data_IF_571637805564
#
_entry.id   IF_571637805564
#
_cell.length_a   1.000
_cell.length_b   1.000
_cell.length_c   1.000
_cell.angle_alpha   90.00
_cell.angle_beta   90.00
_cell.angle_gamma   90.00
#
_symmetry.space_group_name_H-M   'P 1'
#
loop_
_entity.id
_entity.type
_entity.pdbx_description
1 polymer ?
#
# COMPACT_ATOMS: atom_id res chain seq x y z
N UNK A 1 -3.25 20.79 53.56
CA UNK A 1 -1.39 20.35 53.43
C UNK A 1 -1.87 20.18 52.03
N UNK A 2 -1.70 20.86 51.04
CA UNK A 2 -1.77 20.90 49.50
C UNK A 2 -0.47 20.90 49.06
N UNK A 3 -0.38 19.74 48.03
CA UNK A 3 0.31 19.79 46.62
C UNK A 3 -0.11 19.72 45.52
N UNK A 4 0.58 20.64 44.93
CA UNK A 4 0.20 21.00 43.71
C UNK A 4 1.44 20.07 42.82
N UNK A 5 0.83 19.39 42.03
CA UNK A 5 1.90 19.07 40.65
C UNK A 5 1.71 19.89 39.32
N UNK A 6 2.74 20.52 38.79
CA UNK A 6 2.85 21.40 37.92
C UNK A 6 1.98 20.96 36.88
N UNK A 7 1.12 21.73 35.92
CA UNK A 7 0.60 21.41 34.62
C UNK A 7 2.04 22.36 34.11
N UNK A 8 2.88 21.61 32.93
CA UNK A 8 3.62 22.55 32.33
C UNK A 8 3.28 22.50 30.91
N UNK A 9 2.13 23.78 30.70
CA UNK A 9 1.97 24.07 29.41
C UNK A 9 3.70 24.95 28.59
N UNK A 10 4.19 24.08 27.62
CA UNK A 10 5.09 24.75 27.12
C UNK A 10 4.31 25.29 25.79
N UNK A 11 4.19 26.41 25.74
CA UNK A 11 3.73 27.86 24.70
C UNK A 11 4.75 27.83 24.17
N UNK A 12 5.12 27.27 23.04
CA UNK A 12 5.74 27.37 22.05
C UNK A 12 5.81 28.66 21.09
N UNK A 13 5.53 30.31 21.51
CA UNK A 13 5.55 30.98 20.68
C UNK A 13 6.33 30.91 19.34
N UNK A 14 5.78 31.30 18.08
CA UNK A 14 6.54 31.37 16.74
C UNK A 14 5.79 31.46 15.83
N UNK A 15 5.50 33.04 15.48
CA UNK A 15 4.91 34.13 14.43
C UNK A 15 3.72 33.24 14.00
N UNK A 16 2.97 34.61 14.10
CA UNK A 16 1.57 34.16 13.18
C UNK A 16 1.85 33.98 11.57
N UNK A 17 1.64 32.86 11.13
CA UNK A 17 0.86 32.02 10.15
C UNK A 17 -0.40 31.47 10.35
N UNK A 18 -1.53 32.48 9.96
CA UNK A 18 -2.75 32.15 10.22
C UNK A 18 -2.61 30.97 9.05
N UNK A 19 -2.55 29.68 9.56
CA UNK A 19 -2.96 28.16 9.31
C UNK A 19 -4.32 28.57 9.88
N UNK A 20 -4.98 29.05 8.32
CA UNK A 20 -6.41 28.41 8.85
C UNK A 20 -6.64 27.02 8.77
N UNK A 21 -7.27 27.21 9.88
CA UNK A 21 -7.49 25.31 10.49
C UNK A 21 -8.86 25.29 8.96
N UNK A 22 -8.19 24.40 7.92
CA UNK A 22 -8.49 24.18 7.12
C UNK A 22 -9.83 22.69 7.92
N UNK A 23 -10.65 22.63 7.43
CA UNK A 23 -12.10 22.07 8.20
C UNK A 23 -11.33 20.75 7.87
N UNK A 24 -10.81 19.70 8.58
CA UNK A 24 -10.84 18.53 8.66
C UNK A 24 -11.98 18.05 8.90
N UNK A 25 -12.17 17.40 7.29
CA UNK A 25 -13.66 16.41 7.49
C UNK A 25 -13.30 15.65 7.77
N UNK A 26 -14.62 15.66 9.35
CA UNK A 26 -14.30 14.37 9.89
C UNK A 26 -14.95 13.14 9.32
N UNK A 27 -14.45 12.57 8.14
CA UNK A 27 -14.33 11.25 7.58
C UNK A 27 -14.78 10.03 8.79
N UNK A 28 -16.14 9.88 8.78
CA UNK A 28 -16.76 8.74 9.13
C UNK A 28 -17.06 7.45 8.22
N UNK A 29 -16.96 6.51 8.87
CA UNK A 29 -17.04 4.86 8.21
C UNK A 29 -18.67 5.06 7.49
N UNK A 30 -18.78 4.52 6.84
CA UNK A 30 -19.94 4.70 5.97
C UNK A 30 -20.59 2.79 7.03
N UNK A 31 -22.05 3.00 7.38
CA UNK A 31 -22.71 1.75 8.01
C UNK A 31 -22.53 0.95 6.95
N UNK A 32 -22.64 -0.22 7.86
CA UNK A 32 -21.96 -1.53 7.07
C UNK A 32 -23.32 -2.23 7.32
N UNK A 33 -23.85 -3.06 6.27
CA UNK A 33 -25.30 -3.92 5.87
C UNK A 33 -25.52 -4.70 5.05
N UNK A 34 -26.56 -5.36 4.73
CA UNK A 34 -26.67 -5.91 3.61
C UNK A 34 -26.97 -4.95 1.94
N UNK A 35 -27.34 -3.44 2.33
CA UNK A 35 -27.50 -2.97 1.42
C UNK A 35 -26.08 -2.56 1.04
N UNK A 36 -25.03 -2.59 1.81
CA UNK A 36 -23.20 -2.44 0.83
C UNK A 36 -23.54 -3.65 0.14
N UNK A 37 -23.85 -4.95 -0.08
CA UNK A 37 -23.57 -5.63 -1.29
C UNK A 37 -24.33 -4.93 -2.21
N UNK A 38 -25.86 -4.33 -2.14
CA UNK A 38 -26.60 -3.97 -3.13
C UNK A 38 -25.83 -2.84 -4.00
N UNK A 39 -25.18 -1.93 -3.09
CA UNK A 39 -24.66 -1.01 -4.01
C UNK A 39 -23.10 -1.76 -5.05
N UNK A 40 -22.23 -2.73 -4.09
CA UNK A 40 -21.69 -3.16 -4.65
C UNK A 40 -22.26 -3.59 -5.98
N UNK A 41 -22.56 -4.29 -6.23
CA UNK A 41 -23.76 -4.98 -7.21
C UNK A 41 -23.77 -4.21 -8.12
N UNK A 42 -24.30 -2.48 -7.74
CA UNK A 42 -24.46 -1.84 -9.19
C UNK A 42 -22.55 -1.34 -9.73
N UNK A 43 -21.70 -1.61 -9.39
CA UNK A 43 -20.30 -0.78 -10.09
C UNK A 43 -20.42 -1.81 -10.59
N UNK A 44 -19.35 -0.86 -11.83
CA UNK A 44 -18.96 -1.67 -12.84
C UNK A 44 -17.88 -2.27 -12.66
N UNK A 45 -18.01 -3.21 -13.63
CA UNK A 45 -16.54 -4.50 -13.35
C UNK A 45 -17.09 -5.65 -11.83
N UNK A 46 -18.68 -5.57 -11.47
CA UNK A 46 -18.72 -6.65 -10.25
C UNK A 46 -19.23 -8.04 -11.07
N UNK A 47 -18.68 -8.47 -10.22
CA UNK A 47 -18.85 -9.88 -10.91
C UNK A 47 -19.71 -10.82 -9.53
N UNK A 48 -19.58 -11.27 -8.57
CA UNK A 48 -20.32 -12.06 -7.88
C UNK A 48 -19.51 -11.31 -5.70
N UNK A 49 -20.70 -11.36 -4.78
CA UNK A 49 -20.50 -11.29 -3.41
C UNK A 49 -20.81 -12.76 -3.10
N UNK A 50 -19.72 -12.79 -2.16
CA UNK A 50 -19.46 -14.32 -1.25
C UNK A 50 -19.89 -13.57 0.03
N UNK A 51 -19.87 -14.70 1.46
CA UNK A 51 -20.25 -14.25 2.69
C UNK A 51 -21.41 -12.88 2.90
N UNK A 52 -21.47 -13.06 4.60
CA UNK A 52 -22.47 -12.33 4.93
C UNK A 52 -22.16 -10.65 5.35
N UNK A 53 -22.46 -9.71 4.82
CA UNK A 53 -22.33 -8.42 5.84
C UNK A 53 -22.84 -8.27 6.86
N UNK A 54 -21.81 -7.97 7.84
CA UNK A 54 -22.41 -7.38 9.10
C UNK A 54 -22.84 -6.27 9.32
N UNK A 55 -23.89 -6.36 10.29
CA UNK A 55 -24.68 -5.00 10.36
C UNK A 55 -23.99 -4.14 11.46
N UNK A 56 -23.39 -3.06 11.11
CA UNK A 56 -22.43 -2.28 12.23
C UNK A 56 -22.35 -0.96 12.10
N UNK A 57 -23.10 -0.19 13.24
CA UNK A 57 -23.47 1.33 13.03
C UNK A 57 -22.79 2.00 13.59
N UNK A 58 -22.15 1.57 14.50
CA UNK A 58 -21.43 1.92 15.67
C UNK A 58 -19.59 2.30 15.06
N UNK A 59 -19.31 3.58 16.02
CA UNK A 59 -17.86 4.13 14.73
C UNK A 59 -17.00 3.50 15.33
N UNK A 60 -17.09 2.94 16.53
CA UNK A 60 -15.83 2.06 16.97
C UNK A 60 -15.75 0.68 16.37
N UNK A 61 -16.91 -0.11 16.28
CA UNK A 61 -17.01 -1.43 15.59
C UNK A 61 -16.67 -1.13 14.27
N UNK A 62 -17.48 -0.23 13.50
CA UNK A 62 -16.82 -0.08 12.14
C UNK A 62 -15.12 -0.02 11.91
N UNK A 63 -14.70 0.14 13.00
CA UNK A 63 -13.12 0.65 13.05
C UNK A 63 -12.17 -0.82 13.16
N UNK A 64 -12.69 -1.44 14.04
CA UNK A 64 -12.42 -2.97 15.09
C UNK A 64 -12.47 -3.77 13.89
N UNK A 65 -14.35 -3.68 13.08
CA UNK A 65 -14.47 -5.04 12.03
C UNK A 65 -13.18 -4.61 10.75
N UNK A 66 -12.59 -3.71 10.79
CA UNK A 66 -12.02 -3.09 9.54
C UNK A 66 -10.03 -3.15 9.81
N UNK A 67 -9.98 -3.25 11.09
CA UNK A 67 -8.81 -3.66 11.73
C UNK A 67 -9.05 -5.37 11.54
N UNK A 68 -10.09 -6.15 11.78
CA UNK A 68 -10.54 -7.40 11.82
C UNK A 68 -10.36 -7.96 10.14
N UNK A 69 -10.87 -7.58 9.38
CA UNK A 69 -10.80 -7.44 8.26
C UNK A 69 -8.78 -7.66 7.42
N UNK A 70 -8.07 -6.64 7.80
CA UNK A 70 -6.86 -6.54 7.84
C UNK A 70 -6.12 -7.68 8.52
N UNK A 71 -6.85 -8.25 9.44
CA UNK A 71 -5.62 -9.46 9.78
C UNK A 71 -6.07 -10.18 9.32
N UNK A 72 -7.10 -10.80 8.88
CA UNK A 72 -7.40 -11.93 8.05
C UNK A 72 -6.81 -11.82 6.41
N UNK A 73 -6.64 -10.69 5.98
CA UNK A 73 -5.43 -10.63 4.72
C UNK A 73 -4.55 -10.81 5.36
N UNK A 74 -3.87 -10.97 6.18
CA UNK A 74 -2.34 -10.81 6.94
C UNK A 74 -2.01 -12.30 6.97
N UNK A 75 -3.24 -13.02 7.85
CA UNK A 75 -3.52 -14.39 8.34
C UNK A 75 -3.22 -15.57 6.56
N UNK A 76 -3.65 -14.37 5.39
CA UNK A 76 -4.28 -15.12 4.00
C UNK A 76 -2.85 -15.56 3.32
N UNK A 77 -1.68 -16.23 3.70
CA UNK A 77 -0.78 -16.64 3.09
C UNK A 77 -0.91 -17.13 2.13
N UNK A 78 -1.53 -17.98 1.68
CA UNK A 78 -2.37 -19.03 0.26
C UNK A 78 -2.90 -17.87 -0.65
N UNK A 79 -2.80 -16.86 -0.97
CA UNK A 79 -4.30 -16.05 -1.42
C UNK A 79 -2.76 -15.51 -2.71
N UNK A 80 -1.81 -15.58 -2.48
CA UNK A 80 -0.78 -15.82 -3.05
C UNK A 80 -0.34 -16.46 -4.02
N UNK A 81 -0.90 -17.81 -3.98
CA UNK A 81 -1.00 -18.59 -5.49
C UNK A 81 -2.07 -18.43 -6.44
N UNK A 82 -2.88 -17.47 -6.24
CA UNK A 82 -3.87 -16.95 -7.38
C UNK A 82 -3.90 -15.52 -8.08
N UNK A 83 -2.37 -14.95 -7.16
CA UNK A 83 -2.07 -13.76 -8.15
C UNK A 83 -1.31 -14.14 -9.83
N UNK A 84 -1.29 -13.38 -10.73
CA UNK A 84 -1.18 -13.45 -11.74
C UNK A 84 0.53 -13.93 -12.01
N UNK A 85 1.56 -13.92 -10.73
CA UNK A 85 2.96 -14.28 -11.15
C UNK A 85 3.00 -15.66 -10.71
N UNK A 86 1.91 -16.28 -10.13
CA UNK A 86 1.38 -18.08 -10.21
C UNK A 86 0.72 -18.59 -11.05
N UNK A 87 0.27 -17.34 -11.89
CA UNK A 87 -0.43 -17.84 -13.41
C UNK A 87 -1.93 -18.23 -12.81
N UNK A 88 -2.41 -17.74 -11.59
CA UNK A 88 -3.64 -17.17 -11.47
C UNK A 88 -4.56 -15.84 -12.00
N UNK A 89 -6.13 -15.96 -11.67
CA UNK A 89 -6.09 -14.76 -12.23
C UNK A 89 -6.52 -13.57 -11.17
N UNK A 90 -6.05 -13.34 -9.68
CA UNK A 90 -5.96 -12.59 -9.28
C UNK A 90 -4.90 -11.25 -9.30
N UNK A 91 -5.34 -9.86 -9.16
CA UNK A 91 -4.64 -8.73 -9.64
C UNK A 91 -4.28 -8.29 -8.17
N UNK A 92 -5.27 -8.36 -7.61
CA UNK A 92 -5.17 -7.59 -6.25
C UNK A 92 -6.37 -7.95 -5.07
N UNK A 93 -5.61 -7.54 -4.04
CA UNK A 93 -6.51 -8.43 -2.71
C UNK A 93 -6.14 -7.45 -1.57
N UNK A 94 -7.94 -6.68 -0.81
CA UNK A 94 -7.48 -5.94 0.05
C UNK A 94 -8.70 -5.50 0.79
N UNK A 95 -8.54 -4.80 2.17
CA UNK A 95 -9.96 -4.46 2.44
C UNK A 95 -11.06 -3.02 1.61
N UNK A 96 -11.40 -2.85 1.77
CA UNK A 96 -12.61 -1.54 1.33
C UNK A 96 -13.17 -1.41 2.70
N UNK A 97 -13.15 0.44 2.88
CA UNK A 97 -13.60 0.74 3.59
C UNK A 97 -15.10 0.96 3.70
N UNK A 98 -16.17 0.49 3.16
CA UNK A 98 -17.41 -0.58 3.01
C UNK A 98 -17.55 -1.48 3.95
N UNK A 99 -16.92 -2.33 4.45
CA UNK A 99 -16.26 -3.32 5.50
C UNK A 99 -16.90 -4.74 5.18
N UNK A 100 -16.35 -4.91 3.49
CA UNK A 100 -15.54 -5.88 2.79
C UNK A 100 -14.21 -6.02 2.27
N UNK A 101 -13.93 -7.53 2.21
CA UNK A 101 -12.44 -7.94 1.29
C UNK A 101 -12.87 -7.52 -0.41
N UNK A 102 -12.12 -7.36 -0.83
CA UNK A 102 -12.36 -6.88 -2.38
C UNK A 102 -10.88 -8.14 -2.82
N UNK A 103 -11.63 -8.70 -3.91
CA UNK A 103 -11.22 -9.60 -5.33
C UNK A 103 -10.66 -8.84 -6.22
N UNK A 104 -10.12 -8.11 -6.85
CA UNK A 104 -9.99 -7.41 -8.11
C UNK A 104 -9.12 -8.59 -8.82
N UNK A 105 -10.32 -9.33 -10.50
CA UNK A 105 -9.55 -10.30 -10.93
C UNK A 105 -9.66 -9.71 -12.38
N UNK A 106 -8.50 -10.46 -13.04
CA UNK A 106 -7.59 -9.90 -13.90
C UNK A 106 -8.55 -9.95 -15.51
N UNK A 107 -9.55 -8.65 -15.85
CA UNK A 107 -10.43 -8.89 -16.78
C UNK A 107 -9.71 -9.49 -18.09
N UNK A 108 -7.89 -9.51 -17.98
CA UNK A 108 -7.37 -10.11 -19.29
C UNK A 108 -7.32 -11.67 -19.46
N UNK A 109 -8.18 -12.26 -18.33
CA UNK A 109 -8.23 -13.71 -17.78
C UNK A 109 -9.66 -14.22 -17.64
N UNK A 110 -10.21 -13.53 -18.04
CA UNK A 110 -11.71 -13.99 -18.33
C UNK A 110 -11.80 -15.34 -18.59
N UNK A 111 -11.60 -15.74 -19.70
CA UNK A 111 -11.15 -17.81 -20.19
C UNK A 111 -10.95 -18.80 -18.93
N UNK A 112 -10.43 -17.65 -17.55
CA UNK A 112 -9.51 -18.82 -17.01
C UNK A 112 -10.69 -18.62 -15.12
N UNK A 113 -11.47 -17.53 -15.70
CA UNK A 113 -12.40 -17.40 -14.41
C UNK A 113 -13.63 -17.83 -14.39
N UNK A 114 -14.06 -19.09 -14.07
CA UNK A 114 -15.53 -19.47 -13.76
C UNK A 114 -16.00 -19.71 -11.95
N UNK A 115 -16.80 -19.94 -12.07
CA UNK A 115 -17.74 -19.85 -10.65
C UNK A 115 -17.06 -21.20 -9.26
N UNK A 116 -16.31 -22.08 -10.36
CA UNK A 116 -15.27 -23.32 -9.36
C UNK A 116 -14.60 -22.47 -8.86
N UNK A 117 -13.49 -21.46 -9.94
CA UNK A 117 -12.23 -20.74 -9.30
C UNK A 117 -13.28 -19.63 -8.56
N UNK A 118 -13.92 -18.98 -8.64
CA UNK A 118 -14.40 -17.68 -7.68
C UNK A 118 -14.40 -18.44 -5.94
N UNK A 119 -14.89 -19.80 -6.43
CA UNK A 119 -15.58 -20.25 -4.95
C UNK A 119 -14.33 -21.14 -4.32
N UNK A 120 -13.23 -21.48 -5.23
CA UNK A 120 -11.57 -21.79 -4.61
C UNK A 120 -11.39 -20.66 -3.84
N UNK A 121 -10.69 -19.81 -4.44
CA UNK A 121 -10.60 -18.70 -3.97
C UNK A 121 -11.21 -18.00 -2.51
N UNK A 122 -12.69 -17.94 -3.26
CA UNK A 122 -13.34 -17.35 -1.65
C UNK A 122 -13.43 -18.43 -0.52
N UNK A 123 -13.49 -19.72 -0.62
CA UNK A 123 -13.03 -20.99 0.54
C UNK A 123 -11.51 -20.66 0.93
N UNK A 124 -10.38 -20.95 0.12
CA UNK A 124 -8.93 -19.90 0.84
C UNK A 124 -9.24 -18.70 1.73
N UNK A 125 -9.93 -17.91 1.26
CA UNK A 125 -10.26 -16.64 1.90
C UNK A 125 -10.70 -17.08 3.08
N UNK A 126 -12.05 -17.51 3.16
CA UNK A 126 -13.14 -18.13 4.75
C UNK A 126 -12.07 -18.75 5.56
N UNK A 127 -11.94 -19.96 5.26
CA UNK A 127 -10.87 -20.57 5.57
C UNK A 127 -9.63 -20.26 6.81
N UNK A 128 -8.85 -18.76 6.16
CA UNK A 128 -8.17 -17.83 6.63
C UNK A 128 -8.46 -17.00 7.88
N UNK A 129 -9.58 -16.36 7.12
CA UNK A 129 -10.90 -15.46 8.38
C UNK A 129 -11.23 -16.51 9.42
N UNK A 130 -11.53 -17.76 9.32
CA UNK A 130 -12.04 -18.75 10.10
C UNK A 130 -11.12 -18.75 11.16
N UNK A 131 -9.71 -18.86 11.15
CA UNK A 131 -8.63 -18.93 12.02
C UNK A 131 -8.88 -17.43 12.97
N UNK A 132 -8.79 -16.66 12.32
CA UNK A 132 -9.23 -15.06 13.04
C UNK A 132 -10.25 -15.21 13.53
N UNK A 133 -11.34 -16.06 13.46
CA UNK A 133 -12.60 -16.30 14.72
C UNK A 133 -13.68 -15.49 13.58
N UNK A 134 -12.97 -14.95 11.96
CA UNK A 134 -14.45 -14.76 11.18
C UNK A 134 -14.93 -15.62 10.24
N UNK A 135 -16.20 -16.27 10.53
CA UNK A 135 -16.96 -16.87 9.20
C UNK A 135 -17.59 -16.24 8.47
N UNK A 136 -17.45 -17.04 7.41
CA UNK A 136 -18.71 -16.47 6.00
C UNK A 136 -18.05 -14.96 6.11
N UNK A 137 -17.22 -14.38 5.38
CA UNK A 137 -16.18 -13.46 5.70
C UNK A 137 -17.06 -12.86 4.40
N UNK A 138 -17.51 -11.29 4.33
CA UNK A 138 -17.87 -10.24 3.27
C UNK A 138 -16.70 -10.52 2.16
N UNK A 139 -16.55 -10.78 1.00
CA UNK A 139 -15.95 -10.67 -0.58
C UNK A 139 -17.01 -10.32 -1.15
N UNK A 140 -15.96 -9.13 -1.98
CA UNK A 140 -16.82 -8.75 -3.80
C UNK A 140 -15.77 -9.07 -4.14
N UNK A 141 -16.05 -9.65 -5.39
CA UNK A 141 -15.29 -9.69 -7.15
C UNK A 141 -15.61 -8.88 -7.56
N UNK A 142 -14.42 -8.64 -8.17
CA UNK A 142 -14.60 -7.54 -9.10
C UNK A 142 -13.98 -8.13 -10.53
N UNK A 143 -14.00 -7.19 -11.84
CA UNK A 143 -12.93 -7.04 -12.49
C UNK A 143 -11.90 -5.51 -12.39
N UNK A 144 -10.64 -6.10 -12.82
CA UNK A 144 -9.80 -5.19 -12.87
C UNK A 144 -9.06 -5.04 -14.07
N UNK A 145 -7.85 -3.89 -14.48
CA UNK A 145 -7.16 -3.42 -15.46
C UNK A 145 -6.09 -3.35 -14.87
N UNK A 146 -5.02 -4.14 -15.68
CA UNK A 146 -3.41 -4.32 -15.29
C UNK A 146 -3.49 -2.14 -15.94
N UNK A 147 -2.59 -1.32 -15.25
CA UNK A 147 -2.12 -0.26 -15.17
C UNK A 147 -0.89 -0.76 -16.09
N UNK A 148 -1.38 0.28 -17.47
CA UNK A 148 -0.39 -0.02 -18.35
C UNK A 148 0.80 1.29 -18.03
N UNK A 149 2.21 0.26 -18.01
CA UNK A 149 3.44 1.46 -17.62
C UNK A 149 3.47 2.50 -19.37
N UNK A 150 3.28 3.66 -19.14
CA UNK A 150 3.37 4.35 -20.01
C UNK A 150 5.01 5.01 -20.00
N UNK A 151 6.00 4.04 -20.76
CA UNK A 151 7.04 3.77 -21.23
C UNK A 151 6.99 5.86 -21.65
N UNK A 152 7.47 6.75 -20.97
CA UNK A 152 7.95 8.08 -21.63
C UNK A 152 9.62 7.66 -21.80
N UNK A 153 9.72 7.50 -23.58
CA UNK A 153 10.79 7.80 -23.51
C UNK A 153 11.34 9.38 -23.37
N UNK A 154 12.27 8.73 -22.41
CA UNK A 154 13.15 10.68 -21.86
C UNK A 154 13.48 11.33 -23.28
N UNK A 155 13.18 12.08 -23.69
CA UNK A 155 13.22 13.44 -24.50
C UNK A 155 14.51 13.95 -23.93
N UNK A 156 15.85 13.98 -24.39
CA UNK A 156 17.25 14.42 -24.63
C UNK A 156 17.00 15.92 -23.54
N UNK A 157 17.22 15.88 -22.33
CA UNK A 157 17.29 17.18 -21.44
C UNK A 157 18.89 17.58 -21.59
N UNK A 158 18.99 19.20 -22.94
CA UNK A 158 19.63 19.52 -23.05
C UNK A 158 19.74 20.87 -21.84
N UNK A 159 21.02 20.19 -21.13
CA UNK A 159 21.45 21.00 -19.91
C UNK A 159 22.35 22.43 -20.61
N UNK A 160 21.63 23.46 -20.47
CA UNK A 160 21.59 25.04 -20.94
C UNK A 160 22.47 25.69 -19.79
N UNK A 161 23.22 25.73 -19.19
CA UNK A 161 23.95 26.26 -18.13
C UNK A 161 25.43 27.08 -18.41
N UNK A 162 25.12 28.23 -18.92
CA UNK A 162 26.28 29.04 -19.40
C UNK A 162 26.70 30.10 -18.36
N UNK A 163 27.88 29.52 -17.34
CA UNK A 163 27.72 30.73 -16.57
C UNK A 163 29.74 31.24 -17.15
N UNK A 164 29.52 32.71 -17.41
CA UNK A 164 30.17 33.15 -17.58
C UNK A 164 31.06 33.72 -16.19
N UNK A 165 32.37 33.45 -15.65
CA UNK A 165 33.15 34.56 -15.26
C UNK A 165 34.58 34.57 -15.17
N UNK A 166 35.32 35.61 -15.03
CA UNK A 166 36.94 36.16 -15.60
C UNK A 166 37.95 35.46 -15.21
N UNK A 167 39.10 35.22 -15.86
CA UNK A 167 39.91 35.62 -15.96
C UNK A 167 40.94 35.26 -14.18
N UNK A 168 41.44 34.24 -14.22
CA UNK A 168 43.17 34.88 -14.39
C UNK A 168 44.14 33.45 -15.18
N UNK A 169 45.27 33.81 -15.73
CA UNK A 169 46.56 33.23 -17.03
C UNK A 169 47.22 32.38 -15.91
N UNK A 170 47.57 31.25 -16.24
CA UNK A 170 49.33 30.63 -16.40
C UNK A 170 49.83 29.27 -16.95
N UNK A 171 49.79 28.62 -17.49
CA UNK A 171 51.02 28.14 -18.20
C UNK A 171 51.57 26.28 -17.47
N UNK A 172 51.26 25.44 -18.72
CA UNK A 172 52.56 24.66 -18.64
C UNK A 172 52.47 22.76 -18.30
N UNK A 173 52.21 22.26 -19.64
CA UNK A 173 52.65 21.12 -19.46
C UNK A 173 52.57 19.89 -18.72
N UNK A 174 51.82 18.47 -19.19
CA UNK A 174 52.87 17.66 -19.45
C UNK A 174 51.46 16.66 -19.67
N UNK A 175 52.18 15.78 -20.43
CA UNK A 175 51.02 14.43 -21.15
C UNK A 175 50.83 13.33 -20.57
N UNK A 176 50.27 12.55 -20.79
CA UNK A 176 50.25 10.79 -20.87
C UNK A 176 50.12 10.32 -19.33
N UNK A 177 48.86 9.17 -19.41
CA UNK A 177 48.46 8.55 -18.41
C UNK A 177 47.25 7.38 -18.56
N UNK A 178 46.97 6.61 -19.32
CA UNK A 178 45.79 5.82 -18.91
C UNK A 178 45.57 5.09 -17.29
N UNK A 179 44.55 5.19 -17.06
CA UNK A 179 44.44 4.18 -15.74
C UNK A 179 42.90 4.20 -15.94
N UNK A 180 42.88 2.64 -15.63
CA UNK A 180 41.40 1.98 -15.53
C UNK A 180 40.85 1.76 -14.42
N UNK A 181 39.66 2.20 -13.63
CA UNK A 181 38.88 2.08 -12.87
C UNK A 181 37.64 1.74 -12.65
N UNK A 182 37.16 0.24 -12.05
CA UNK A 182 36.13 -0.03 -11.96
C UNK A 182 35.30 0.14 -10.72
N UNK A 183 34.22 0.30 -10.71
CA UNK A 183 33.40 0.02 -9.82
C UNK A 183 33.18 0.75 -8.65
N UNK A 184 32.33 1.62 -8.25
CA UNK A 184 32.17 2.24 -6.79
C UNK A 184 30.67 2.26 -6.32
N UNK A 185 29.92 0.92 -6.33
CA UNK A 185 28.74 1.21 -5.35
C UNK A 185 28.39 -0.31 -4.74
N UNK A 186 29.46 -0.84 -3.48
CA UNK A 186 29.50 -1.61 -2.49
C UNK A 186 30.57 -1.52 -1.55
N UNK A 187 30.34 -0.39 -0.36
CA UNK A 187 30.60 -0.34 0.70
C UNK A 187 30.11 -0.19 1.70
N UNK A 188 29.15 0.58 1.50
CA UNK A 188 28.09 0.81 2.68
C UNK A 188 27.26 -0.01 3.38
N UNK A 189 26.50 -0.48 2.37
CA UNK A 189 25.66 -1.54 2.13
C UNK A 189 26.36 -3.22 3.22
N UNK A 190 27.56 -3.38 3.10
CA UNK A 190 27.65 -4.40 3.29
C UNK A 190 28.48 -4.64 5.10
N UNK A 191 28.82 -2.90 5.48
CA UNK A 191 28.97 -3.27 6.96
C UNK A 191 27.94 -2.84 7.56
N UNK A 192 26.49 -2.76 7.10
CA UNK A 192 25.26 -2.23 7.92
C UNK A 192 24.84 -4.20 8.17
N UNK A 193 24.44 -4.46 7.16
CA UNK A 193 24.21 -6.42 6.87
C UNK A 193 25.03 -7.26 7.85
N UNK A 194 26.44 -6.65 8.36
CA UNK A 194 27.39 -7.60 9.27
C UNK A 194 27.33 -7.57 10.53
N UNK A 195 26.51 -6.04 10.96
CA UNK A 195 26.59 -5.44 12.28
C UNK A 195 24.95 -6.32 12.47
N UNK A 196 24.40 -6.22 11.71
CA UNK A 196 22.50 -7.00 12.27
C UNK A 196 23.13 -8.13 13.00
N UNK A 197 23.93 -9.03 12.04
CA UNK A 197 23.44 -10.41 12.05
C UNK A 197 24.53 -10.47 13.15
N UNK A 198 25.29 -9.79 13.93
CA UNK A 198 26.01 -10.34 15.64
C UNK A 198 25.09 -9.90 16.38
N UNK A 199 24.04 -9.21 16.42
CA UNK A 199 22.99 -8.91 17.39
C UNK A 199 21.90 -10.13 17.64
N UNK A 200 21.53 -11.12 16.90
CA UNK A 200 20.81 -12.24 17.21
C UNK A 200 21.92 -13.35 17.61
N UNK A 201 22.88 -13.20 17.76
CA UNK A 201 23.38 -14.75 18.84
C UNK A 201 23.62 -14.02 20.41
N UNK A 202 22.46 -14.13 21.10
CA UNK A 202 22.53 -14.32 22.59
C UNK A 202 21.05 -15.63 23.11
#
# INVERSE_FOLDING_TARGET
MIFLVSLLFSIYANAETNVSEEHAENFSLPDYGPETFEKAANLSGFVVVKGTMPVITDESEKTEWLDLLVQCIRANDKIINYYGASGGPVLSFGTNIYGYLSVELDSASLEKVNDSVINEIYQTIDEAAEEEGVSDIPVVFMWGERAQAEVHEDEDYIDNNEYIESVDNKNAHDENGIAQTTSGFTSGMLVLCILILTQFRK
#
